data_IF_335574378611
#
_entry.id   IF_335574378611
#
_cell.length_a   1.000
_cell.length_b   1.000
_cell.length_c   1.000
_cell.angle_alpha   90.00
_cell.angle_beta   90.00
_cell.angle_gamma   90.00
#
_symmetry.space_group_name_H-M   'P 1'
#
loop_
_entity.id
_entity.type
_entity.pdbx_description
1 polymer ?
#
# COMPACT_ATOMS: atom_id res chain seq x y z
N UNK A 1 -35.27 0.24 60.75
CA UNK A 1 -35.10 0.00 59.34
C UNK A 1 -33.87 0.69 58.90
N UNK A 2 -32.74 0.52 59.00
CA UNK A 2 -31.91 0.54 58.43
C UNK A 2 -31.41 0.46 56.72
N UNK A 3 -31.72 1.55 56.01
CA UNK A 3 -31.61 1.53 54.70
C UNK A 3 -29.63 1.59 54.21
N UNK A 4 -29.83 0.05 53.98
CA UNK A 4 -28.49 0.24 53.09
C UNK A 4 -28.49 0.54 51.51
N UNK A 5 -27.79 2.23 51.14
CA UNK A 5 -28.00 2.13 49.89
C UNK A 5 -26.65 1.45 49.26
N UNK A 6 -27.03 0.60 48.39
CA UNK A 6 -26.07 -0.58 47.67
C UNK A 6 -25.66 0.64 46.50
N UNK A 7 -24.14 0.77 46.36
CA UNK A 7 -23.40 2.10 45.13
C UNK A 7 -23.37 1.04 44.15
N UNK A 8 -23.63 0.33 42.78
CA UNK A 8 -23.83 -0.31 41.87
C UNK A 8 -22.78 0.38 41.24
N UNK A 9 -21.57 0.12 40.73
CA UNK A 9 -20.65 0.79 40.52
C UNK A 9 -20.19 0.36 38.61
N UNK A 10 -20.94 0.71 38.02
CA UNK A 10 -20.70 0.27 36.48
C UNK A 10 -19.63 0.66 36.12
N UNK A 11 -18.73 -0.30 35.83
CA UNK A 11 -17.70 -0.07 34.94
C UNK A 11 -17.80 -0.21 33.76
N UNK A 12 -17.78 0.93 33.23
CA UNK A 12 -17.97 0.94 31.37
C UNK A 12 -16.42 0.25 30.66
N UNK A 13 -16.70 -1.11 30.41
CA UNK A 13 -15.45 -1.24 29.29
C UNK A 13 -15.48 -0.78 28.22
N UNK A 14 -14.75 0.06 27.87
CA UNK A 14 -14.01 1.02 26.97
C UNK A 14 -13.34 -0.07 25.84
N UNK A 15 -14.53 -1.13 25.02
CA UNK A 15 -13.59 -1.44 24.02
C UNK A 15 -13.49 -0.66 23.01
N UNK A 16 -12.18 -1.11 23.41
CA UNK A 16 -11.20 -0.20 21.92
C UNK A 16 -11.52 -1.41 20.75
N UNK A 17 -12.47 -0.91 20.17
CA UNK A 17 -12.53 -1.40 18.81
C UNK A 17 -11.30 -0.84 17.52
N UNK A 18 -10.61 -2.32 18.13
CA UNK A 18 -9.08 -1.58 16.68
C UNK A 18 -9.71 -1.38 15.30
N UNK A 19 -9.40 -0.44 14.78
CA UNK A 19 -10.12 -0.21 13.37
C UNK A 19 -8.98 -0.33 12.49
N UNK A 20 -7.75 -1.12 12.93
CA UNK A 20 -6.72 -1.20 12.44
C UNK A 20 -5.96 -2.32 12.39
N UNK A 21 -5.18 -2.81 11.29
CA UNK A 21 -4.18 -3.85 11.70
C UNK A 21 -2.79 -3.65 11.22
N UNK A 22 -1.74 -4.58 12.13
CA UNK A 22 -0.38 -4.22 12.13
C UNK A 22 0.34 -6.32 11.74
N UNK A 23 1.13 -5.68 10.72
CA UNK A 23 1.32 -6.99 10.36
C UNK A 23 3.11 -7.29 11.79
N UNK A 24 2.97 -7.93 12.60
CA UNK A 24 3.92 -7.66 13.34
C UNK A 24 4.92 -8.81 14.18
N UNK A 25 4.58 -9.96 13.21
CA UNK A 25 5.22 -11.21 13.98
C UNK A 25 5.65 -11.97 12.18
N UNK A 26 7.10 -12.55 12.28
CA UNK A 26 7.70 -13.07 11.22
C UNK A 26 7.73 -14.82 11.74
N UNK A 27 7.31 -15.47 10.90
CA UNK A 27 8.03 -17.06 10.72
C UNK A 27 8.67 -17.77 9.73
N UNK A 28 9.98 -18.28 9.65
CA UNK A 28 10.67 -18.99 9.13
C UNK A 28 10.17 -20.41 9.18
N UNK A 29 9.79 -21.06 7.83
CA UNK A 29 9.10 -22.28 7.83
C UNK A 29 8.44 -22.48 9.14
N UNK A 30 8.27 -23.40 9.61
CA UNK A 30 7.86 -23.76 10.77
C UNK A 30 7.43 -23.12 12.55
N UNK A 31 8.74 -22.29 11.99
CA UNK A 31 9.63 -21.55 13.30
C UNK A 31 8.83 -19.88 13.61
N UNK A 32 8.12 -19.84 14.41
CA UNK A 32 7.39 -18.35 14.70
C UNK A 32 8.40 -18.05 15.71
N UNK A 33 8.39 -16.67 15.44
CA UNK A 33 9.08 -16.01 16.52
C UNK A 33 8.67 -15.09 17.14
N UNK A 34 8.99 -14.32 18.18
CA UNK A 34 8.55 -13.23 18.67
C UNK A 34 8.15 -12.15 18.11
N UNK A 35 6.74 -11.54 18.48
CA UNK A 35 6.71 -9.76 17.62
C UNK A 35 7.50 -8.96 18.03
N UNK A 36 7.51 -8.34 16.47
CA UNK A 36 8.57 -7.74 16.59
C UNK A 36 10.01 -7.93 16.33
N UNK A 37 10.26 -9.39 16.93
CA UNK A 37 12.06 -9.42 17.10
C UNK A 37 12.54 -8.93 15.56
N UNK A 38 11.92 -9.14 14.50
CA UNK A 38 12.89 -9.45 13.65
C UNK A 38 11.92 -8.40 12.53
N UNK A 39 11.12 -7.38 12.80
CA UNK A 39 9.99 -6.64 11.96
C UNK A 39 10.32 -5.49 12.75
N UNK A 40 10.77 -4.47 12.27
CA UNK A 40 10.79 -2.93 12.66
C UNK A 40 9.37 -2.90 13.28
N UNK A 41 9.23 -1.99 14.33
CA UNK A 41 8.46 -1.68 15.40
C UNK A 41 8.01 -0.29 14.62
N UNK A 42 7.00 -0.02 14.45
CA UNK A 42 6.67 1.44 14.10
C UNK A 42 5.66 2.10 15.25
N UNK A 43 6.06 3.67 15.39
CA UNK A 43 5.27 4.37 16.49
C UNK A 43 3.69 4.71 15.95
N UNK A 44 3.12 4.90 15.20
CA UNK A 44 2.13 5.05 14.45
C UNK A 44 1.03 4.08 14.96
N UNK A 45 1.16 2.89 15.77
CA UNK A 45 0.38 1.51 15.66
C UNK A 45 -0.12 1.07 14.47
N UNK A 46 -1.85 1.45 14.41
CA UNK A 46 -2.19 0.35 13.48
C UNK A 46 -2.85 1.74 12.51
N UNK A 47 -2.51 2.87 12.63
CA UNK A 47 -2.83 3.57 11.74
C UNK A 47 -1.75 3.78 10.41
N UNK A 48 -2.38 4.26 9.25
CA UNK A 48 -2.04 3.95 7.81
C UNK A 48 -0.97 5.04 7.58
N UNK A 49 -0.51 4.63 6.76
CA UNK A 49 0.51 6.02 5.49
C UNK A 49 -0.32 5.89 5.19
N UNK A 50 -0.65 7.07 4.01
CA UNK A 50 -1.63 8.03 3.08
C UNK A 50 -0.98 8.74 1.95
N UNK A 51 0.31 9.48 2.66
CA UNK A 51 1.02 10.37 1.89
C UNK A 51 1.74 9.79 0.72
N UNK A 52 1.43 9.56 -0.50
CA UNK A 52 2.78 9.50 -1.41
C UNK A 52 4.12 10.17 -1.83
N UNK A 53 4.46 10.81 -1.20
CA UNK A 53 5.30 11.61 -0.84
C UNK A 53 6.53 11.63 0.30
N UNK A 54 5.77 10.49 1.37
CA UNK A 54 6.44 10.29 2.69
C UNK A 54 7.78 9.03 2.69
N UNK A 55 8.76 9.43 2.89
CA UNK A 55 9.34 8.33 3.19
C UNK A 55 8.91 7.02 4.18
N UNK A 56 7.58 7.38 4.96
CA UNK A 56 7.27 6.49 5.79
C UNK A 56 6.60 5.05 5.25
N UNK A 57 6.36 5.46 3.37
CA UNK A 57 5.55 4.34 2.59
C UNK A 57 7.10 3.67 2.96
N UNK A 58 8.50 3.61 3.01
CA UNK A 58 9.51 2.33 3.04
C UNK A 58 8.77 1.24 4.48
N UNK A 59 8.97 1.32 5.16
CA UNK A 59 9.02 0.82 6.24
C UNK A 59 7.57 1.33 7.23
N UNK A 60 6.92 2.09 7.77
CA UNK A 60 6.05 2.89 8.19
C UNK A 60 6.79 3.78 8.85
N UNK A 61 5.87 4.97 9.98
CA UNK A 61 6.22 5.50 10.62
C UNK A 61 6.95 4.97 11.54
N UNK A 62 8.08 6.08 11.55
CA UNK A 62 9.00 6.07 13.41
C UNK A 62 9.90 4.90 12.92
N UNK A 63 9.81 3.64 12.08
CA UNK A 63 10.75 2.70 12.30
C UNK A 63 12.19 2.95 12.15
N UNK A 64 12.83 2.00 12.91
CA UNK A 64 14.57 1.64 12.86
C UNK A 64 14.87 0.61 13.01
N UNK A 65 15.89 0.33 12.22
CA UNK A 65 16.56 -0.81 12.51
C UNK A 65 17.66 -1.41 13.29
N UNK A 66 17.94 -0.07 14.40
CA UNK A 66 19.02 -0.45 15.25
C UNK A 66 18.54 -1.27 16.21
N UNK A 67 17.48 -1.10 16.66
CA UNK A 67 16.66 -2.34 17.79
C UNK A 67 15.92 -3.70 17.42
N UNK A 68 16.09 -3.64 16.17
CA UNK A 68 15.56 -5.26 15.34
C UNK A 68 16.73 -5.70 14.98
N UNK A 69 16.25 -7.00 15.49
CA UNK A 69 17.49 -8.61 15.29
C UNK A 69 17.17 -8.66 13.38
N UNK A 70 17.88 -9.36 12.69
CA UNK A 70 18.21 -9.55 11.67
C UNK A 70 18.19 -11.55 11.60
N UNK A 71 17.49 -11.68 10.50
CA UNK A 71 17.46 -13.27 10.65
C UNK A 71 17.57 -14.18 9.45
N UNK A 72 18.84 -14.74 10.24
CA UNK A 72 19.47 -15.51 8.80
C UNK A 72 18.59 -16.44 8.35
N UNK A 73 18.30 -16.71 6.78
CA UNK A 73 17.61 -17.18 5.69
C UNK A 73 17.88 -18.06 4.86
N UNK A 74 17.75 -18.36 3.91
CA UNK A 74 18.03 -19.39 2.51
C UNK A 74 16.95 -18.69 1.40
N UNK A 75 17.43 -18.40 0.36
CA UNK A 75 17.07 -18.34 -0.60
C UNK A 75 16.01 -19.69 -1.36
N UNK A 76 15.14 -19.12 -1.34
CA UNK A 76 13.77 -20.25 -1.45
C UNK A 76 12.82 -20.96 -0.12
N UNK A 77 13.48 -20.40 0.79
CA UNK A 77 13.27 -20.19 2.06
C UNK A 77 11.68 -20.20 2.09
N UNK A 78 10.46 -20.65 3.18
CA UNK A 78 9.21 -19.97 3.09
C UNK A 78 8.91 -19.18 4.31
N UNK A 79 8.50 -17.89 3.67
CA UNK A 79 8.34 -17.09 5.23
C UNK A 79 7.00 -16.71 5.34
N UNK A 80 6.35 -16.29 6.74
CA UNK A 80 5.04 -15.96 6.84
C UNK A 80 5.26 -14.27 7.65
N UNK A 81 4.16 -14.04 7.51
CA UNK A 81 3.84 -12.57 8.26
C UNK A 81 2.74 -12.67 8.82
N UNK A 82 2.76 -12.24 10.06
CA UNK A 82 1.11 -12.64 10.76
C UNK A 82 1.18 -11.28 11.33
N UNK A 83 -0.39 -11.41 11.07
CA UNK A 83 -0.48 -9.73 11.86
C UNK A 83 -1.83 -9.78 13.12
N UNK A 84 -1.41 -8.76 14.01
CA UNK A 84 -2.28 -8.71 14.88
C UNK A 84 -4.33 -9.03 14.95
N UNK A 85 -4.83 -8.50 14.01
CA UNK A 85 -5.88 -9.35 13.42
C UNK A 85 -5.96 -9.77 12.20
N UNK A 86 -6.86 -10.23 12.18
CA UNK A 86 -6.98 -10.85 10.02
C UNK A 86 -6.70 -9.24 9.30
N UNK A 87 -6.67 -9.18 7.76
CA UNK A 87 -7.02 -7.95 6.95
C UNK A 87 -8.74 -7.66 7.30
N UNK A 88 -9.20 -6.84 7.55
CA UNK A 88 -10.54 -6.56 7.12
C UNK A 88 -11.07 -5.60 6.25
N UNK A 89 -9.66 -4.53 5.86
CA UNK A 89 -9.85 -3.95 4.48
C UNK A 89 -9.68 -4.31 3.25
N UNK A 90 -10.43 -4.12 2.22
CA UNK A 90 -10.16 -4.86 0.97
C UNK A 90 -9.51 -3.98 0.27
N UNK A 91 -8.35 -4.61 -0.14
CA UNK A 91 -7.09 -4.22 -1.11
C UNK A 91 -6.40 -5.07 -1.21
N UNK A 92 -5.27 -4.85 -2.11
CA UNK A 92 -4.16 -6.12 -2.38
C UNK A 92 -3.07 -6.35 -1.44
N UNK A 93 -2.21 -7.27 -1.60
CA UNK A 93 -1.15 -7.21 -0.21
C UNK A 93 0.08 -7.81 -0.93
N UNK A 94 1.25 -6.73 -0.76
CA UNK A 94 2.16 -6.89 -1.39
C UNK A 94 3.93 -6.96 -0.80
N UNK A 95 4.05 -8.14 -1.10
CA UNK A 95 6.01 -8.01 -0.98
C UNK A 95 6.89 -7.73 -1.33
N UNK A 96 7.99 -7.12 -1.08
CA UNK A 96 8.96 -6.15 -1.54
C UNK A 96 10.26 -6.70 -1.13
N UNK A 97 11.38 -6.83 -1.46
CA UNK A 97 12.75 -6.41 -0.90
C UNK A 97 13.58 -5.63 -1.90
N UNK A 98 14.75 -5.29 -0.22
CA UNK A 98 15.39 -3.93 -0.79
C UNK A 98 16.67 -4.88 -0.60
N UNK A 99 18.04 -4.54 -1.33
CA UNK A 99 19.30 -5.23 -0.55
C UNK A 99 20.01 -4.10 0.01
N UNK A 100 20.17 -3.97 1.20
CA UNK A 100 21.21 -3.15 1.91
C UNK A 100 22.53 -3.38 1.41
N UNK A 101 23.14 -2.11 1.23
CA UNK A 101 24.14 -1.95 1.01
C UNK A 101 24.99 -2.12 1.92
N UNK A 102 24.89 -2.10 3.13
CA UNK A 102 25.47 -2.64 4.54
C UNK A 102 24.60 -3.56 4.93
N UNK A 103 24.64 -3.52 6.55
CA UNK A 103 23.76 -4.06 7.32
C UNK A 103 21.93 -3.79 7.09
N UNK A 104 20.94 -4.33 7.27
CA UNK A 104 19.55 -4.23 6.84
C UNK A 104 19.46 -3.54 8.81
N UNK A 105 20.12 -3.41 9.09
CA UNK A 105 20.12 -2.57 11.20
C UNK A 105 20.29 -1.12 10.78
N UNK A 106 21.11 -1.01 9.39
CA UNK A 106 21.52 0.73 9.45
C UNK A 106 20.97 0.90 8.10
N UNK A 107 20.71 0.59 7.46
CA UNK A 107 19.86 1.03 5.83
C UNK A 107 18.15 1.18 6.17
N UNK A 108 18.43 2.51 5.20
CA UNK A 108 16.64 3.13 5.30
C UNK A 108 15.95 3.18 4.68
N UNK A 109 16.49 1.78 3.54
CA UNK A 109 15.31 1.33 2.37
C UNK A 109 15.26 2.81 1.55
N UNK A 110 16.22 3.36 1.06
CA UNK A 110 16.45 4.36 0.23
C UNK A 110 17.27 3.93 -1.15
N UNK A 111 17.45 2.79 -1.08
CA UNK A 111 17.72 1.60 -2.20
C UNK A 111 16.91 0.89 -3.20
N UNK A 112 16.97 0.50 -4.23
CA UNK A 112 15.82 -0.31 -5.15
C UNK A 112 15.15 -0.81 -4.29
N UNK A 113 14.31 -1.45 -4.48
CA UNK A 113 12.68 -1.99 -4.45
C UNK A 113 12.60 -2.90 -5.76
N UNK A 114 12.20 -3.83 -5.30
CA UNK A 114 11.57 -5.08 -6.08
C UNK A 114 10.17 -5.91 -5.57
N UNK A 115 9.26 -6.31 -6.44
CA UNK A 115 8.30 -7.00 -5.51
C UNK A 115 8.53 -8.24 -5.88
N UNK A 116 8.00 -9.21 -4.95
CA UNK A 116 8.19 -10.76 -5.05
C UNK A 116 6.82 -11.87 -4.44
N UNK A 117 5.98 -10.65 -4.19
CA UNK A 117 4.62 -11.50 -4.04
C UNK A 117 3.69 -10.48 -4.42
N UNK A 118 2.51 -10.54 -5.09
CA UNK A 118 1.01 -9.86 -4.94
C UNK A 118 -0.25 -11.07 -4.30
N UNK A 119 -0.99 -10.65 -3.84
CA UNK A 119 -2.40 -10.94 -3.34
C UNK A 119 -3.17 -10.12 -4.07
N UNK A 120 -3.99 -10.86 -4.98
CA UNK A 120 -5.03 -9.46 -5.69
C UNK A 120 -6.26 -10.05 -5.34
N UNK A 121 -7.31 -9.41 -5.59
CA UNK A 121 -9.04 -9.38 -5.76
C UNK A 121 -9.04 -11.30 -6.96
N UNK A 122 -9.49 -12.26 -6.73
CA UNK A 122 -10.45 -13.13 -7.34
C UNK A 122 -12.15 -12.17 -7.92
N UNK A 123 -12.25 -12.90 -9.04
CA UNK A 123 -13.40 -12.70 -9.71
C UNK A 123 -13.93 -13.99 -10.21
N UNK A 124 -15.54 -13.67 -9.50
CA UNK A 124 -16.25 -15.03 -10.12
C UNK A 124 -17.61 -13.97 -10.15
N UNK A 125 -17.69 -14.28 -11.70
CA UNK A 125 -18.87 -13.41 -12.44
C UNK A 125 -18.70 -11.80 -12.02
N UNK A 126 -19.63 -11.09 -11.31
CA UNK A 126 -19.62 -9.55 -10.90
C UNK A 126 -19.26 -9.80 -9.36
N UNK A 127 -18.69 -10.52 -9.20
CA UNK A 127 -18.05 -10.62 -7.39
C UNK A 127 -16.65 -10.86 -7.06
N UNK A 128 -16.40 -9.83 -6.10
CA UNK A 128 -14.93 -10.11 -6.37
C UNK A 128 -14.76 -10.59 -4.57
N UNK A 129 -13.71 -11.32 -4.67
CA UNK A 129 -13.03 -11.82 -2.96
C UNK A 129 -11.43 -11.21 -3.24
N UNK A 130 -11.34 -10.49 -1.75
CA UNK A 130 -10.15 -10.34 -1.47
C UNK A 130 -9.55 -11.37 -0.65
N UNK A 131 -8.12 -12.01 -0.65
CA UNK A 131 -7.78 -12.50 0.32
C UNK A 131 -7.12 -11.80 1.73
N UNK A 132 -7.88 -12.05 2.55
CA UNK A 132 -8.20 -11.39 3.68
C UNK A 132 -7.63 -12.15 5.33
N UNK A 133 -6.39 -12.32 5.27
CA UNK A 133 -6.14 -13.42 6.13
C UNK A 133 -5.62 -12.71 7.44
N UNK A 134 -4.84 -13.82 8.48
CA UNK A 134 -4.45 -13.25 9.45
C UNK A 134 -2.66 -13.44 8.85
N UNK A 135 -2.02 -14.61 8.30
CA UNK A 135 -1.18 -14.72 8.01
C UNK A 135 -0.96 -15.04 6.68
N UNK A 136 0.54 -14.23 5.84
CA UNK A 136 0.20 -14.70 4.47
C UNK A 136 2.06 -14.93 4.20
N UNK A 137 1.57 -16.61 3.75
CA UNK A 137 3.15 -17.24 3.44
C UNK A 137 3.42 -16.77 1.79
N UNK A 138 4.74 -17.09 1.53
CA UNK A 138 4.95 -16.74 0.31
C UNK A 138 6.66 -17.39 0.26
N UNK A 139 7.61 -17.80 -0.63
CA UNK A 139 8.53 -18.48 -0.23
C UNK A 139 10.01 -17.15 -1.46
N UNK A 140 10.99 -16.97 -0.89
CA UNK A 140 11.78 -15.80 -0.78
C UNK A 140 12.31 -16.28 -2.79
N UNK A 141 12.95 -15.98 -3.39
CA UNK A 141 13.39 -16.09 -4.82
C UNK A 141 14.96 -16.40 -4.35
N UNK A 142 14.70 -17.61 -5.67
CA UNK A 142 16.07 -18.58 -5.41
C UNK A 142 17.70 -17.79 -5.89
N UNK A 143 17.01 -16.97 -6.92
CA UNK A 143 17.90 -16.66 -8.05
C UNK A 143 19.11 -15.26 -7.28
N UNK A 144 17.98 -14.32 -6.34
CA UNK A 144 18.73 -13.21 -5.78
C UNK A 144 20.45 -13.35 -5.24
N UNK A 145 20.82 -12.13 -5.17
CA UNK A 145 22.49 -12.39 -4.76
C UNK A 145 22.42 -12.31 -2.82
N UNK A 146 23.23 -13.11 -2.11
CA UNK A 146 23.46 -13.75 -0.85
C UNK A 146 23.82 -11.74 -0.05
N UNK A 147 23.22 -11.73 1.05
CA UNK A 147 23.06 -10.36 1.89
C UNK A 147 22.30 -10.42 2.59
N UNK A 148 22.08 -9.05 3.06
CA UNK A 148 20.93 -8.58 4.02
C UNK A 148 20.13 -7.40 3.54
N UNK A 149 18.53 -7.49 3.87
CA UNK A 149 17.29 -7.44 2.78
C UNK A 149 16.73 -6.70 4.04
N UNK A 150 16.24 -5.44 3.62
CA UNK A 150 14.51 -5.40 3.93
C UNK A 150 13.91 -5.93 3.48
N UNK A 151 12.86 -6.76 3.85
CA UNK A 151 11.95 -7.38 3.42
C UNK A 151 10.11 -6.88 3.74
N UNK A 152 9.98 -5.70 2.92
CA UNK A 152 8.69 -5.23 2.82
C UNK A 152 7.30 -6.32 2.38
N UNK A 153 5.98 -5.95 3.80
CA UNK A 153 4.81 -6.40 3.54
C UNK A 153 3.99 -5.09 3.25
N UNK A 154 3.01 -4.91 2.64
CA UNK A 154 2.38 -4.17 2.73
C UNK A 154 0.60 -4.61 2.53
N UNK A 155 -0.29 -3.98 3.09
CA UNK A 155 -1.81 -3.94 2.62
C UNK A 155 -2.02 -2.51 2.09
N UNK A 156 -2.55 -2.44 0.86
CA UNK A 156 -2.96 -1.16 0.76
C UNK A 156 -4.66 -1.33 0.50
N UNK A 157 -5.20 -0.84 1.44
CA UNK A 157 -6.52 -0.60 1.59
C UNK A 157 -7.41 0.66 0.99
N UNK A 158 -8.15 0.22 -0.01
CA UNK A 158 -8.88 0.61 -0.78
C UNK A 158 -10.51 0.92 -0.98
N UNK A 159 -11.15 0.38 0.55
CA UNK A 159 -12.66 0.03 0.39
C UNK A 159 -13.23 1.50 0.69
N UNK A 160 -12.60 2.47 0.69
CA UNK A 160 -13.22 3.72 0.96
C UNK A 160 -12.65 4.20 -0.72
N UNK A 161 -13.54 4.00 -2.01
CA UNK A 161 -13.12 4.94 -3.35
C UNK A 161 -13.46 6.12 -3.06
N UNK A 162 -12.62 6.70 -4.02
CA UNK A 162 -12.80 8.01 -4.07
C UNK A 162 -13.82 9.01 -4.70
N UNK A 163 -14.69 9.62 -4.30
CA UNK A 163 -13.82 11.19 -3.35
C UNK A 163 -14.32 10.65 -2.07
N UNK A 164 -14.65 9.69 -1.43
CA UNK A 164 -15.43 9.26 0.09
C UNK A 164 -13.81 9.03 0.86
N UNK A 165 -12.86 8.53 0.32
CA UNK A 165 -11.61 7.95 0.85
C UNK A 165 -10.44 8.38 0.17
N UNK A 166 -9.55 8.25 0.68
CA UNK A 166 -8.20 8.06 -0.17
C UNK A 166 -6.99 6.85 0.24
N UNK A 167 -6.81 6.03 -0.42
CA UNK A 167 -6.07 4.79 -0.33
C UNK A 167 -5.35 4.48 1.22
N UNK A 168 -4.97 3.40 1.48
CA UNK A 168 -4.27 3.28 2.96
C UNK A 168 -3.30 2.21 2.93
N UNK A 169 -1.86 2.38 3.15
CA UNK A 169 -0.74 1.87 3.02
C UNK A 169 -0.63 1.65 4.85
N UNK A 170 -1.20 0.04 5.35
CA UNK A 170 -0.35 -0.76 6.50
C UNK A 170 0.72 -1.78 5.80
N UNK A 171 1.90 -1.07 6.69
CA UNK A 171 3.61 -1.38 6.35
C UNK A 171 4.11 -2.19 7.40
N UNK A 172 5.10 -3.08 6.44
CA UNK A 172 6.10 -3.40 7.84
C UNK A 172 6.93 -4.04 7.29
N UNK A 173 8.45 -3.91 7.74
CA UNK A 173 9.42 -4.10 6.98
C UNK A 173 11.10 -5.24 8.16
N UNK A 174 10.54 -6.32 7.82
CA UNK A 174 11.45 -7.15 8.20
C UNK A 174 13.10 -7.04 8.04
N UNK A 175 14.15 -7.66 8.98
CA UNK A 175 15.01 -7.65 8.60
C UNK A 175 15.74 -9.28 8.22
N UNK A 176 16.20 -9.44 7.41
CA UNK A 176 16.77 -10.70 6.93
C UNK A 176 18.12 -10.84 6.42
N UNK A 177 18.89 -11.85 6.44
CA UNK A 177 20.13 -11.98 5.52
C UNK A 177 19.91 -13.26 4.94
N UNK A 178 20.08 -12.99 3.87
CA UNK A 178 19.78 -14.34 2.68
C UNK A 178 21.25 -14.82 2.25
N UNK A 179 21.14 -16.32 2.56
CA UNK A 179 22.39 -17.08 1.75
C UNK A 179 22.00 -17.92 0.84
N UNK A 180 23.02 -18.95 0.13
CA UNK A 180 22.23 -20.21 -0.56
C UNK A 180 21.70 -19.60 -2.13
N UNK A 181 21.50 -18.16 -2.29
CA UNK A 181 21.24 -17.49 -3.50
C UNK A 181 22.21 -17.54 -5.08
N UNK A 182 21.62 -16.93 -5.86
CA UNK A 182 22.28 -16.92 -7.07
C UNK A 182 23.07 -15.44 -7.64
N UNK A 183 23.27 -14.48 -8.54
CA UNK A 183 24.29 -13.59 -8.40
C UNK A 183 22.88 -12.47 -9.38
N UNK A 184 21.71 -12.74 -9.41
CA UNK A 184 20.88 -11.64 -10.29
C UNK A 184 20.66 -10.91 -9.92
N UNK A 185 20.74 -9.66 -9.85
CA UNK A 185 20.28 -8.61 -9.49
C UNK A 185 18.79 -8.09 -10.59
N UNK A 186 17.86 -8.12 -9.58
CA UNK A 186 16.65 -7.20 -10.52
C UNK A 186 16.48 -6.22 -10.98
N UNK A 187 16.11 -6.39 -12.49
CA UNK A 187 15.94 -5.30 -13.69
C UNK A 187 15.04 -4.59 -13.07
N UNK A 188 13.92 -4.37 -12.90
CA UNK A 188 12.43 -3.45 -12.25
C UNK A 188 12.77 -3.38 -11.05
N UNK A 189 13.30 -2.59 -10.44
CA UNK A 189 13.64 -2.07 -9.51
C UNK A 189 12.94 -1.04 -9.37
N UNK A 190 12.52 -0.11 -7.83
CA UNK A 190 11.45 0.88 -8.35
C UNK A 190 12.06 2.18 -6.76
N UNK A 191 11.76 3.29 -6.68
CA UNK A 191 12.28 4.08 -5.77
C UNK A 191 10.93 3.92 -4.69
N UNK A 192 11.00 3.79 -3.72
CA UNK A 192 9.55 4.04 -2.36
C UNK A 192 9.80 4.95 -1.49
N UNK A 193 9.60 6.45 -1.68
CA UNK A 193 8.32 6.85 -2.27
C UNK A 193 8.61 6.84 -3.75
N UNK A 194 7.46 6.94 -4.62
CA UNK A 194 7.71 7.08 -5.85
C UNK A 194 7.02 6.00 -6.98
N UNK A 195 7.12 5.12 -6.69
CA UNK A 195 6.84 3.19 -6.69
C UNK A 195 4.54 3.33 -6.92
N UNK A 196 4.62 4.05 -6.50
CA UNK A 196 2.93 4.53 -6.24
C UNK A 196 2.57 5.94 -6.81
N UNK A 197 1.05 6.17 -7.67
CA UNK A 197 0.68 7.35 -8.12
C UNK A 197 -0.67 7.89 -7.62
N UNK A 198 -1.39 8.59 -7.80
CA UNK A 198 -2.45 8.88 -7.63
C UNK A 198 -3.11 8.54 -9.22
N UNK A 199 -2.70 8.32 -9.74
CA UNK A 199 -2.97 7.95 -11.19
C UNK A 199 -2.92 6.63 -11.47
N UNK A 200 -2.60 5.76 -10.67
CA UNK A 200 -2.33 4.32 -11.23
C UNK A 200 -3.60 3.79 -10.61
N UNK A 201 -4.04 2.68 -12.23
CA UNK A 201 -5.27 2.78 -12.11
C UNK A 201 -5.88 1.74 -10.25
N UNK A 202 -5.28 1.14 -10.13
CA UNK A 202 -5.78 0.18 -8.69
C UNK A 202 -5.84 1.00 -7.63
N UNK A 203 -4.99 2.03 -7.36
CA UNK A 203 -4.93 3.21 -6.46
C UNK A 203 -6.02 3.19 -6.10
N UNK A 204 -6.87 4.68 -7.24
CA UNK A 204 -8.26 5.12 -6.63
C UNK A 204 -9.24 3.96 -7.42
N UNK A 205 -9.31 2.78 -7.61
CA UNK A 205 -9.87 1.65 -7.94
C UNK A 205 -11.27 1.65 -7.24
N UNK A 206 -12.76 1.92 -7.98
CA UNK A 206 -13.71 1.78 -6.94
C UNK A 206 -14.45 0.39 -7.27
N UNK A 207 -14.16 0.20 -5.80
CA UNK A 207 -14.15 -1.70 -5.75
C UNK A 207 -15.76 -2.21 -5.91
N UNK A 208 -16.69 -1.26 -5.55
CA UNK A 208 -18.54 -1.20 -5.30
C UNK A 208 -19.10 -0.87 -6.45
N UNK A 209 -18.45 -0.63 -8.09
CA UNK A 209 -19.08 -0.49 -9.36
C UNK A 209 -18.30 -0.85 -9.95
N UNK A 210 -19.30 -1.71 -11.21
CA UNK A 210 -18.44 -2.39 -12.41
C UNK A 210 -17.19 -3.34 -12.19
N UNK A 211 -16.25 -3.41 -11.06
CA UNK A 211 -15.02 -3.86 -10.65
C UNK A 211 -15.00 -5.60 -10.90
N UNK A 212 -14.56 -5.53 -12.09
CA UNK A 212 -13.81 -6.96 -12.82
C UNK A 212 -12.90 -7.36 -13.15
N UNK A 213 -12.21 -6.63 -12.84
CA UNK A 213 -10.46 -6.64 -13.12
C UNK A 213 -9.98 -5.59 -11.99
N UNK A 214 -8.50 -5.84 -11.43
CA UNK A 214 -7.81 -5.21 -11.33
C UNK A 214 -6.74 -5.24 -11.28
N UNK A 215 -5.35 -3.73 -11.68
CA UNK A 215 -4.17 -3.92 -11.69
C UNK A 215 -3.72 -3.20 -10.50
N UNK A 216 -2.56 -4.45 -9.53
CA UNK A 216 -2.16 -3.87 -7.98
C UNK A 216 -1.07 -2.73 -8.33
N UNK A 217 -0.87 -1.81 -8.14
CA UNK A 217 -0.21 -0.51 -8.12
C UNK A 217 1.34 -1.15 -7.94
N UNK A 218 2.42 -0.39 -8.58
CA UNK A 218 3.56 -0.44 -8.70
C UNK A 218 4.17 -1.46 -9.49
N UNK A 219 5.61 -2.04 -9.32
CA UNK A 219 6.15 -2.84 -10.18
C UNK A 219 5.63 -4.18 -10.72
N UNK A 220 6.06 -4.88 -11.54
CA UNK A 220 5.57 -6.30 -11.64
C UNK A 220 6.50 -7.68 -10.98
N UNK A 221 6.20 -8.45 -10.49
CA UNK A 221 6.06 -8.91 -9.98
C UNK A 221 7.81 -10.07 -10.09
N UNK A 222 8.64 -9.94 -9.58
CA UNK A 222 10.32 -9.99 -9.81
C UNK A 222 10.07 -11.85 -9.73
N UNK A 223 10.56 -12.30 -10.91
CA UNK A 223 10.77 -13.81 -11.05
C UNK A 223 12.16 -14.68 -11.30
N UNK A 224 12.43 -15.55 -11.02
CA UNK A 224 14.01 -16.31 -11.39
C UNK A 224 13.77 -16.95 -12.64
N UNK A 225 14.52 -16.21 -14.08
CA UNK A 225 14.86 -17.18 -15.14
C UNK A 225 13.42 -17.32 -15.92
N UNK A 226 12.11 -16.44 -15.48
CA UNK A 226 10.79 -16.45 -15.96
C UNK A 226 9.91 -17.25 -15.35
N UNK A 227 10.58 -18.68 -14.28
CA UNK A 227 9.79 -18.96 -13.55
C UNK A 227 9.11 -18.08 -12.08
N UNK A 228 8.23 -18.19 -11.72
CA UNK A 228 7.51 -17.07 -10.83
C UNK A 228 8.52 -17.99 -10.08
N UNK A 229 9.06 -16.47 -8.76
CA UNK A 229 9.89 -17.05 -7.68
C UNK A 229 9.13 -17.55 -6.83
N UNK A 230 9.05 -19.08 -7.08
CA UNK A 230 8.80 -20.22 -5.70
C UNK A 230 7.12 -20.45 -5.44
N UNK A 231 6.53 -20.33 -5.67
CA UNK A 231 5.07 -20.76 -5.85
C UNK A 231 4.33 -21.57 -6.94
N UNK A 232 4.62 -22.74 -6.71
CA UNK A 232 4.12 -24.10 -7.47
C UNK A 232 2.59 -24.24 -6.65
N UNK A 233 1.42 -23.38 -6.92
CA UNK A 233 0.06 -23.06 -6.50
C UNK A 233 -0.33 -21.83 -6.62
N UNK A 234 -1.56 -21.56 -7.54
CA UNK A 234 -2.50 -20.38 -7.65
C UNK A 234 -2.45 -20.07 -9.33
N UNK A 235 -3.86 -20.32 -9.98
CA UNK A 235 -3.45 -19.98 -11.41
C UNK A 235 -3.78 -18.77 -11.21
N UNK A 236 -2.50 -17.83 -11.52
CA UNK A 236 -2.24 -16.07 -12.51
C UNK A 236 -3.45 -15.94 -13.33
N UNK A 237 -4.02 -14.94 -13.28
CA UNK A 237 -4.96 -14.69 -14.89
C UNK A 237 -3.80 -14.00 -15.67
N UNK A 238 -3.85 -14.27 -17.10
CA UNK A 238 -2.86 -13.63 -18.09
C UNK A 238 -4.01 -12.15 -17.90
N UNK A 239 -3.38 -11.34 -17.80
CA UNK A 239 -4.05 -9.58 -18.46
C UNK A 239 -3.46 -9.32 -19.89
N UNK A 240 -4.90 -9.94 -20.24
CA UNK A 240 -4.56 -8.81 -22.04
C UNK A 240 -4.79 -7.84 -21.79
N UNK A 241 -4.18 -6.53 -22.34
CA UNK A 241 -4.48 -5.21 -22.74
C UNK A 241 -5.14 -4.88 -23.49
N UNK A 242 -6.54 -4.76 -22.96
CA UNK A 242 -7.74 -3.94 -24.09
C UNK A 242 -7.95 -2.72 -24.14
N UNK A 243 -6.98 -1.76 -25.63
CA UNK A 243 -7.60 -0.90 -25.64
C UNK A 243 -8.82 0.02 -26.16
N UNK A 244 -9.50 1.09 -25.55
CA UNK A 244 -10.77 1.19 -25.98
C UNK A 244 -10.79 2.84 -25.85
N UNK A 245 -10.47 3.27 -27.41
CA UNK A 245 -10.67 4.55 -27.60
C UNK A 245 -12.20 5.14 -27.54
N UNK A 246 -12.80 5.95 -26.60
CA UNK A 246 -14.18 6.32 -26.41
C UNK A 246 -14.09 8.10 -27.10
N UNK A 247 -15.00 7.99 -28.24
CA UNK A 247 -15.62 9.67 -28.93
C UNK A 247 -16.30 10.30 -27.97
N UNK A 248 -15.58 11.64 -28.39
CA UNK A 248 -16.09 12.42 -27.12
C UNK A 248 -17.61 13.79 -27.95
N UNK A 249 -18.18 13.67 -26.34
CA UNK A 249 -19.89 14.36 -27.05
C UNK A 249 -19.50 15.76 -25.92
N UNK A 250 -19.99 16.60 -26.70
CA UNK A 250 -20.01 18.21 -26.59
C UNK A 250 -21.67 18.29 -25.92
N UNK A 251 -21.68 18.86 -24.43
CA UNK A 251 -22.89 19.69 -24.49
C UNK A 251 -22.94 20.42 -22.87
N UNK A 252 -23.32 22.32 -23.62
CA UNK A 252 -22.85 23.02 -22.42
C UNK A 252 -24.37 23.62 -21.29
N UNK A 253 -24.05 23.63 -20.11
CA UNK A 253 -25.27 24.01 -19.41
C UNK A 253 -24.54 25.22 -18.30
N UNK A 254 -25.46 26.24 -17.85
CA UNK A 254 -25.27 27.58 -17.72
C UNK A 254 -24.64 28.13 -16.98
N UNK A 255 -24.28 29.78 -16.70
CA UNK A 255 -24.39 30.58 -16.11
C UNK A 255 -24.72 30.78 -14.72
N UNK A 256 -24.29 30.82 -13.58
CA UNK A 256 -24.66 32.07 -12.62
C UNK A 256 -23.64 32.03 -11.24
N UNK A 257 -23.36 33.24 -11.56
CA UNK A 257 -22.75 34.34 -10.47
C UNK A 257 -22.05 34.17 -8.95
N UNK A 258 -20.77 34.66 -9.26
CA UNK A 258 -19.80 34.90 -8.33
C UNK A 258 -20.23 35.65 -6.76
N UNK A 259 -18.93 35.28 -5.77
CA UNK A 259 -18.87 36.68 -5.12
C UNK A 259 -17.27 36.62 -5.53
N UNK A 260 -16.46 37.96 -5.49
CA UNK A 260 -15.27 38.17 -5.57
C UNK A 260 -14.31 38.22 -3.94
N UNK A 261 -12.90 38.06 -3.98
CA UNK A 261 -12.10 37.70 -5.44
C UNK A 261 -10.67 37.96 -4.41
N UNK A 262 -9.95 36.98 -5.04
CA UNK A 262 -8.51 36.72 -5.07
C UNK A 262 -8.20 35.38 -6.07
N UNK A 263 -7.64 35.67 -7.35
CA UNK A 263 -7.09 34.76 -7.95
C UNK A 263 -6.36 33.18 -7.73
N UNK A 264 -6.36 32.37 -7.85
CA UNK A 264 -5.98 31.06 -7.24
C UNK A 264 -4.39 31.39 -7.60
N UNK A 265 -3.49 30.69 -6.40
CA UNK A 265 -2.09 30.77 -6.48
C UNK A 265 -1.93 29.80 -7.38
N UNK A 266 -0.36 29.36 -8.15
CA UNK A 266 0.42 28.48 -8.62
C UNK A 266 0.27 27.25 -8.35
N UNK A 267 -0.56 26.49 -8.99
CA UNK A 267 -1.13 25.27 -8.58
C UNK A 267 -2.11 25.01 -7.96
N UNK A 268 -3.01 25.96 -7.55
CA UNK A 268 -4.15 25.61 -6.75
C UNK A 268 -5.02 25.24 -7.49
N UNK A 269 -6.16 24.70 -7.69
CA UNK A 269 -7.80 24.81 -7.99
C UNK A 269 -8.11 25.91 -8.94
N UNK A 270 -8.48 26.40 -10.11
CA UNK A 270 -8.74 27.53 -10.62
C UNK A 270 -10.31 27.14 -11.01
N UNK A 271 -10.85 25.90 -11.37
CA UNK A 271 -11.80 25.72 -12.20
C UNK A 271 -11.86 24.14 -12.09
N UNK A 272 -13.25 23.90 -12.58
CA UNK A 272 -13.98 22.40 -12.65
C UNK A 272 -15.62 22.53 -12.40
N UNK A 273 -15.95 21.44 -12.84
CA UNK A 273 -17.77 21.47 -13.26
C UNK A 273 -18.34 21.48 -11.52
N UNK A 274 -18.00 21.40 -10.60
CA UNK A 274 -18.48 21.71 -9.36
C UNK A 274 -17.89 22.73 -8.40
N UNK A 275 -16.49 23.12 -8.86
CA UNK A 275 -15.62 23.99 -8.38
C UNK A 275 -16.60 25.63 -8.23
N UNK A 276 -16.73 26.23 -7.00
CA UNK A 276 -16.85 27.19 -6.52
C UNK A 276 -16.30 28.32 -6.32
N UNK A 277 -14.70 27.88 -6.10
CA UNK A 277 -14.02 28.91 -5.60
C UNK A 277 -13.08 29.66 -7.24
N UNK A 278 -12.23 30.35 -6.68
CA UNK A 278 -11.69 31.29 -7.97
C UNK A 278 -11.70 30.86 -9.32
N UNK A 279 -11.51 31.37 -10.08
CA UNK A 279 -11.58 31.23 -11.34
C UNK A 279 -10.71 31.49 -12.66
N UNK A 280 -9.60 32.47 -11.74
CA UNK A 280 -8.44 32.97 -12.31
C UNK A 280 -7.26 32.58 -11.57
N UNK A 281 -5.87 32.44 -12.21
CA UNK A 281 -4.82 32.75 -11.11
C UNK A 281 -4.06 33.69 -11.19
N UNK A 282 -3.65 33.98 -9.95
CA UNK A 282 -2.82 34.86 -10.12
C UNK A 282 -1.41 35.39 -10.82
N UNK A 283 -0.67 34.12 -11.13
CA UNK A 283 0.16 33.51 -12.01
C UNK A 283 -0.46 32.60 -13.16
N UNK A 284 0.22 32.56 -13.78
CA UNK A 284 0.12 31.59 -15.06
C UNK A 284 -1.54 31.56 -15.08
N UNK A 285 -1.89 30.62 -16.34
CA UNK A 285 -3.00 30.25 -16.59
C UNK A 285 -3.73 29.10 -16.78
N UNK A 286 -5.17 28.81 -15.81
CA UNK A 286 -6.16 27.89 -15.62
C UNK A 286 -6.29 27.19 -16.71
N UNK A 287 -5.86 25.82 -16.55
CA UNK A 287 -5.65 24.56 -17.28
C UNK A 287 -6.19 23.46 -17.05
N UNK A 288 -7.61 23.27 -17.51
CA UNK A 288 -8.69 21.75 -17.26
C UNK A 288 -7.80 20.69 -17.49
N UNK A 289 -7.66 19.89 -16.42
CA UNK A 289 -6.98 18.95 -16.18
C UNK A 289 -7.87 17.38 -16.74
N UNK A 290 -9.20 18.23 -15.78
CA UNK A 290 -10.47 17.12 -16.27
C UNK A 290 -11.32 17.64 -16.17
N UNK A 291 -12.96 17.31 -16.43
CA UNK A 291 -14.20 17.84 -15.88
C UNK A 291 -14.29 18.80 -14.68
N UNK A 292 -13.41 18.26 -13.88
CA UNK A 292 -14.14 18.87 -11.95
C UNK A 292 -12.62 19.17 -11.69
N UNK A 293 -11.75 19.32 -12.54
CA UNK A 293 -10.42 19.78 -11.82
C UNK A 293 -9.68 20.84 -12.79
N UNK A 294 -9.49 21.98 -12.84
CA UNK A 294 -8.30 22.90 -13.54
C UNK A 294 -7.71 23.41 -12.66
N UNK A 295 -6.30 23.33 -12.85
CA UNK A 295 -5.33 23.89 -11.72
C UNK A 295 -4.59 25.39 -12.66
N UNK A 296 -4.09 26.20 -11.72
CA UNK A 296 -3.07 27.03 -12.33
C UNK A 296 -1.89 26.68 -12.39
N UNK A 297 -1.19 26.77 -13.85
CA UNK A 297 0.22 26.52 -14.31
C UNK A 297 0.91 27.62 -14.80
N UNK A 298 2.15 27.20 -14.86
CA UNK A 298 3.00 28.56 -15.90
C UNK A 298 2.81 28.34 -16.78
#
# INVERSE_FOLDING_TARGET
MKIATSLAAAVALVQSTSAHYIFQQLSVGSTKYPVFQYIRQNTNYNSPVTDLASNDLRCNVGTSGTNTQTVGVKAGDSITFTLDTAVYHQGPISVYMSKAPSSASSYDGSGGWFKIKDWGPTFSGSTSTWPMYLSYTFNLPTCIANGEYLLRIQSLGIHNPWPAGIPQFYISCAQISVTGGGSTVPSNQVKIPGAFKDTDPGYTANIYSNFNSYTIPGPAVFSCNGAPGGDGGGSDPTTTLQTSTRASSTQVPPVSTQPSGQCALLWAQCGGNTWTGPKCCATGTCKALNDFYSQCTT
#
